data_IF_107577254916
#
_entry.id   IF_107577254916
#
_cell.length_a   1.000
_cell.length_b   1.000
_cell.length_c   1.000
_cell.angle_alpha   90.00
_cell.angle_beta   90.00
_cell.angle_gamma   90.00
#
_symmetry.space_group_name_H-M   'P 1'
#
loop_
_entity.id
_entity.type
_entity.pdbx_description
1 polymer ?
#
# COMPACT_ATOMS: atom_id res chain seq x y z
N UNK A 1 23.60 23.95 -30.23
CA UNK A 1 24.57 22.91 -29.59
C UNK A 1 23.54 22.50 -28.67
N UNK A 2 23.19 20.74 -29.09
CA UNK A 2 21.78 20.17 -28.79
C UNK A 2 20.80 20.45 -27.48
N UNK A 3 19.63 20.55 -27.14
CA UNK A 3 18.89 20.00 -25.98
C UNK A 3 19.20 18.91 -25.25
N UNK A 4 19.53 19.34 -23.78
CA UNK A 4 19.53 18.12 -23.16
C UNK A 4 18.63 17.53 -23.19
N UNK A 5 18.09 16.23 -23.84
CA UNK A 5 16.95 15.31 -23.66
C UNK A 5 17.01 14.65 -22.28
N UNK A 6 15.79 13.84 -22.23
CA UNK A 6 15.28 13.38 -20.59
C UNK A 6 15.91 12.08 -20.31
N UNK A 7 17.63 11.47 -19.66
CA UNK A 7 17.68 10.26 -19.35
C UNK A 7 16.87 10.19 -17.72
N UNK A 8 16.91 11.36 -17.24
CA UNK A 8 16.23 11.23 -15.31
C UNK A 8 14.87 10.69 -15.35
N UNK A 9 13.84 11.75 -16.43
CA UNK A 9 12.55 11.40 -16.18
C UNK A 9 11.81 10.12 -15.39
N UNK A 10 12.15 8.82 -16.75
CA UNK A 10 12.48 7.37 -16.16
C UNK A 10 12.45 6.81 -14.81
N UNK A 11 13.95 7.30 -14.65
CA UNK A 11 14.21 6.63 -13.31
C UNK A 11 13.44 7.32 -12.12
N UNK A 12 13.25 8.71 -12.31
CA UNK A 12 12.63 8.93 -11.38
C UNK A 12 11.04 8.71 -11.38
N UNK A 13 10.34 8.78 -12.37
CA UNK A 13 9.47 7.80 -12.38
C UNK A 13 9.10 6.44 -11.59
N UNK A 14 9.98 5.94 -12.02
CA UNK A 14 10.43 4.68 -11.36
C UNK A 14 10.70 4.28 -9.68
N UNK A 15 11.90 5.23 -9.13
CA UNK A 15 11.84 5.84 -8.33
C UNK A 15 10.80 6.07 -7.12
N UNK A 16 9.78 7.06 -7.96
CA UNK A 16 8.21 7.61 -7.35
C UNK A 16 7.48 6.33 -7.30
N UNK A 17 7.17 5.50 -7.87
CA UNK A 17 6.45 4.40 -8.17
C UNK A 17 6.80 3.05 -7.01
N UNK A 18 8.00 3.25 -6.83
CA UNK A 18 8.63 1.59 -5.65
C UNK A 18 8.56 2.41 -4.61
N UNK A 19 8.61 3.63 -4.44
CA UNK A 19 8.33 4.48 -2.82
C UNK A 19 6.84 4.30 -1.99
N UNK A 20 6.27 4.36 -3.28
CA UNK A 20 4.59 4.79 -3.43
C UNK A 20 3.98 2.98 -2.68
N UNK A 21 4.61 2.14 -3.55
CA UNK A 21 4.65 0.69 -3.25
C UNK A 21 5.01 0.59 -1.93
N UNK A 22 6.13 0.74 -1.43
CA UNK A 22 6.79 0.47 -0.76
C UNK A 22 5.89 0.95 0.71
N UNK A 23 5.51 2.37 0.70
CA UNK A 23 4.52 3.09 1.73
C UNK A 23 3.19 2.52 2.18
N UNK A 24 3.03 2.28 0.66
CA UNK A 24 1.68 0.96 0.98
C UNK A 24 1.54 -0.38 1.63
N UNK A 25 2.79 -1.17 1.31
CA UNK A 25 3.45 -2.70 1.99
C UNK A 25 3.22 -2.00 3.29
N UNK A 26 4.11 -0.97 3.79
CA UNK A 26 4.13 -1.36 4.98
C UNK A 26 2.57 -0.33 5.86
N UNK A 27 1.89 0.44 5.25
CA UNK A 27 0.17 0.67 5.43
C UNK A 27 -0.26 -0.46 6.02
N UNK A 28 0.12 -1.27 4.88
CA UNK A 28 -0.37 -2.46 4.82
C UNK A 28 -0.57 -3.93 6.44
N UNK A 29 0.95 -3.69 6.55
CA UNK A 29 1.45 -5.02 7.25
C UNK A 29 1.03 -3.91 8.86
N UNK A 30 0.91 -2.79 8.78
CA UNK A 30 0.72 -2.03 10.06
C UNK A 30 -0.86 -2.20 10.39
N UNK A 31 -1.84 -2.21 9.15
CA UNK A 31 -2.79 -2.62 9.12
C UNK A 31 -3.04 -4.13 10.04
N UNK A 32 -2.58 -5.27 9.16
CA UNK A 32 -2.37 -6.24 9.64
C UNK A 32 -2.34 -6.76 11.07
N UNK A 33 -1.07 -5.70 11.54
CA UNK A 33 -1.28 -5.71 13.02
C UNK A 33 -2.30 -5.14 13.85
N UNK A 34 -2.96 -4.16 13.51
CA UNK A 34 -3.98 -3.77 13.93
C UNK A 34 -5.28 -4.10 14.30
N UNK A 35 -5.79 -4.95 12.80
CA UNK A 35 -6.81 -6.31 12.69
C UNK A 35 -6.52 -7.58 13.73
N UNK A 36 -4.97 -7.90 13.30
CA UNK A 36 -4.83 -9.20 14.60
C UNK A 36 -4.72 -9.10 15.81
N UNK A 37 -4.53 -7.77 16.49
CA UNK A 37 -4.51 -7.24 18.03
C UNK A 37 -6.01 -6.87 18.18
N UNK A 38 -6.60 -6.84 17.46
CA UNK A 38 -8.38 -6.58 18.06
C UNK A 38 -8.82 -7.74 17.74
N UNK A 39 -8.31 -8.72 16.73
CA UNK A 39 -9.39 -10.08 16.95
C UNK A 39 -8.44 -11.37 18.21
N UNK A 40 -7.70 -10.55 18.96
CA UNK A 40 -6.87 -11.34 19.77
C UNK A 40 -7.41 -11.04 21.34
N UNK A 41 -7.63 -9.74 20.90
CA UNK A 41 -8.51 -9.27 22.28
C UNK A 41 -9.96 -9.44 22.76
N UNK A 42 -10.18 -9.70 24.09
CA UNK A 42 -11.34 -10.21 24.12
C UNK A 42 -12.24 -9.01 24.27
N UNK A 43 -11.87 -8.42 24.62
CA UNK A 43 -12.92 -7.01 25.02
C UNK A 43 -12.86 -6.45 23.89
N UNK A 44 -12.38 -6.27 22.14
CA UNK A 44 -12.61 -5.53 21.28
C UNK A 44 -13.98 -5.89 20.53
N UNK A 45 -14.68 -4.79 20.27
CA UNK A 45 -15.60 -4.51 19.87
C UNK A 45 -15.74 -5.06 18.12
N UNK A 46 -17.04 -6.39 18.29
CA UNK A 46 -17.21 -6.68 16.83
C UNK A 46 -17.01 -6.03 15.46
N UNK A 47 -17.85 -4.82 15.86
CA UNK A 47 -17.14 -3.41 14.94
C UNK A 47 -16.69 -3.03 14.54
N UNK A 48 -15.58 -2.86 15.41
CA UNK A 48 -14.49 -1.95 15.63
C UNK A 48 -12.76 -3.02 14.88
N UNK A 49 -13.38 -4.43 15.16
CA UNK A 49 -12.53 -5.11 14.21
C UNK A 49 -13.04 -5.85 12.80
N UNK A 50 -14.85 -5.43 12.49
CA UNK A 50 -15.05 -4.99 11.45
C UNK A 50 -14.74 -4.23 10.49
N UNK A 51 -14.69 -3.13 10.90
CA UNK A 51 -14.02 -1.87 10.71
C UNK A 51 -12.68 -1.93 9.63
N UNK A 52 -11.73 -2.41 10.92
CA UNK A 52 -10.38 -2.14 10.40
C UNK A 52 -10.08 -3.11 9.59
N UNK A 53 -11.05 -4.58 9.49
CA UNK A 53 -10.20 -5.51 8.43
C UNK A 53 -11.06 -5.02 6.95
N UNK A 54 -12.48 -4.32 6.90
CA UNK A 54 -12.87 -3.24 5.69
C UNK A 54 -11.44 -2.52 5.12
N UNK A 55 -10.63 -1.49 6.25
CA UNK A 55 -9.72 -0.57 5.90
C UNK A 55 -8.53 -1.74 5.37
N UNK A 56 -8.01 -2.94 5.98
CA UNK A 56 -7.16 -3.70 5.89
C UNK A 56 -7.47 -4.52 3.80
N UNK A 57 -8.55 -4.45 4.05
CA UNK A 57 -9.60 -5.24 2.59
C UNK A 57 -9.11 -4.15 1.63
N UNK A 58 -9.04 -2.81 2.09
CA UNK A 58 -8.98 -1.74 1.03
C UNK A 58 -7.10 -1.63 0.51
N UNK A 59 -6.74 -1.84 1.80
CA UNK A 59 -5.44 -1.34 1.21
C UNK A 59 -4.37 -2.41 0.59
N UNK A 60 -5.85 -3.56 0.70
CA UNK A 60 -4.46 -4.95 -0.39
C UNK A 60 -5.13 -4.78 -1.59
N UNK A 61 -6.48 -4.03 -1.98
CA UNK A 61 -7.23 -4.31 -3.40
C UNK A 61 -6.08 -3.05 -3.89
N UNK A 62 -5.76 -2.14 -3.35
CA UNK A 62 -5.04 -0.77 -3.74
C UNK A 62 -3.55 -1.33 -4.15
N UNK A 63 -3.01 -2.39 -3.25
CA UNK A 63 -1.47 -3.18 -3.83
C UNK A 63 -1.76 -3.78 -4.98
N UNK A 64 -2.56 -4.95 -4.59
CA UNK A 64 -2.94 -5.61 -6.32
C UNK A 64 -3.19 -4.67 -7.40
N UNK A 65 -4.08 -3.94 -7.58
CA UNK A 65 -4.18 -2.34 -8.51
C UNK A 65 -2.53 -1.82 -8.80
N UNK A 66 -2.07 -1.42 -7.81
CA UNK A 66 -0.56 -1.31 -8.07
C UNK A 66 0.35 -2.08 -8.83
N UNK A 67 0.18 -3.46 -8.52
CA UNK A 67 0.61 -4.47 -8.55
C UNK A 67 0.58 -4.68 -10.16
N UNK A 68 -0.57 -4.66 -10.46
CA UNK A 68 -1.30 -4.78 -12.03
C UNK A 68 -0.71 -3.93 -13.09
N UNK A 69 -0.98 -2.74 -12.52
CA UNK A 69 -0.56 -1.31 -13.03
C UNK A 69 1.02 -1.50 -13.51
N UNK A 70 2.20 -1.99 -13.09
CA UNK A 70 3.41 -1.90 -13.63
C UNK A 70 3.50 -3.70 -14.61
N UNK A 71 2.22 -4.37 -15.07
CA UNK A 71 2.37 -5.47 -16.26
C UNK A 71 1.82 -5.04 -17.33
N UNK A 72 1.30 -3.70 -17.31
CA UNK A 72 1.33 -3.18 -18.71
C UNK A 72 2.49 -2.04 -19.01
#
# INVERSE_FOLDING_TARGET
MSALHPKNDQEAKALQENGVKNQLAQSTEAQERIVHNLKSDSNAKKADIEKQAQTLDSLKKEQELLGQNNKE
#
